data_IF_582935474649
#
_entry.id   IF_582935474649
#
_cell.length_a   1.000
_cell.length_b   1.000
_cell.length_c   1.000
_cell.angle_alpha   90.00
_cell.angle_beta   90.00
_cell.angle_gamma   90.00
#
_symmetry.space_group_name_H-M   'P 1'
#
loop_
_entity.id
_entity.type
_entity.pdbx_description
1 polymer ?
#
# COMPACT_ATOMS: atom_id res chain seq x y z
N UNK A 1 -6.61 -4.16 -7.73
CA UNK A 1 -5.47 -4.84 -7.53
C UNK A 1 -5.00 -4.56 -6.08
N UNK A 2 -4.05 -5.28 -5.58
CA UNK A 2 -3.44 -5.69 -3.94
C UNK A 2 -2.68 -4.21 -3.90
N UNK A 3 -2.73 -3.48 -2.72
CA UNK A 3 -2.09 -1.84 -2.49
C UNK A 3 -0.77 -2.21 -2.20
N UNK A 4 -0.82 -3.15 -1.01
CA UNK A 4 0.79 -3.47 -0.37
C UNK A 4 1.01 -5.20 -1.13
N UNK A 5 2.50 -5.31 -1.07
CA UNK A 5 3.18 -7.00 -0.91
C UNK A 5 2.90 -7.50 0.29
N UNK A 6 3.17 -8.98 -0.36
CA UNK A 6 3.09 -9.96 0.97
C UNK A 6 4.47 -9.74 1.80
N UNK A 7 4.50 -10.22 2.90
CA UNK A 7 5.99 -9.99 3.55
C UNK A 7 6.92 -8.86 3.48
N UNK A 8 5.89 -7.85 3.85
CA UNK A 8 6.37 -6.17 3.51
C UNK A 8 7.67 -5.70 4.64
N UNK A 9 7.44 -7.03 5.85
CA UNK A 9 8.57 -6.95 6.74
C UNK A 9 10.12 -7.08 6.02
N UNK A 10 9.94 -8.35 5.26
CA UNK A 10 11.39 -8.95 4.75
C UNK A 10 11.15 -7.83 3.61
N UNK A 11 10.72 -7.46 2.92
CA UNK A 11 10.80 -6.71 1.85
C UNK A 11 11.53 -5.17 2.22
N UNK A 12 10.97 -4.46 3.33
CA UNK A 12 11.57 -3.41 3.90
C UNK A 12 12.95 -3.67 4.20
N UNK A 13 13.32 -4.42 5.04
CA UNK A 13 14.84 -5.39 5.41
C UNK A 13 15.82 -5.52 4.67
N UNK A 14 15.40 -5.90 3.47
CA UNK A 14 15.99 -6.21 2.25
C UNK A 14 16.71 -5.43 1.13
N UNK A 15 15.84 -4.70 0.95
CA UNK A 15 16.05 -3.52 -0.20
C UNK A 15 16.68 -2.57 0.00
N UNK A 16 17.39 -2.34 -1.07
CA UNK A 16 18.82 -1.23 -0.27
C UNK A 16 17.97 0.12 -0.98
N UNK A 17 16.88 0.39 -0.99
CA UNK A 17 16.30 2.16 -1.26
C UNK A 17 15.24 1.98 0.62
N UNK A 18 15.24 1.01 0.81
CA UNK A 18 14.46 1.20 2.19
C UNK A 18 15.63 1.31 3.23
N UNK A 19 16.87 0.53 3.21
CA UNK A 19 18.01 0.35 3.72
C UNK A 19 18.54 1.90 3.64
N UNK A 20 18.74 2.38 2.97
CA UNK A 20 19.13 4.34 2.69
C UNK A 20 18.20 5.20 3.55
N UNK A 21 16.71 4.82 2.87
CA UNK A 21 16.05 5.56 3.66
C UNK A 21 15.62 5.41 5.14
N UNK A 22 16.13 4.14 5.77
CA UNK A 22 15.87 4.00 7.30
C UNK A 22 16.60 4.47 8.20
N UNK A 23 17.46 4.86 7.69
CA UNK A 23 18.86 5.59 8.29
C UNK A 23 18.12 7.03 8.54
N UNK A 24 18.46 7.79 9.47
CA UNK A 24 18.55 9.48 9.85
C UNK A 24 19.56 9.81 8.82
N UNK A 25 19.06 10.10 8.08
CA UNK A 25 19.65 11.18 6.70
C UNK A 25 18.93 12.58 6.56
N UNK A 26 20.14 13.44 5.87
CA UNK A 26 19.51 14.75 6.00
C UNK A 26 18.81 15.28 4.85
N UNK A 27 17.32 15.96 5.04
CA UNK A 27 16.45 16.45 4.17
C UNK A 27 16.15 17.34 3.98
N UNK A 28 15.33 18.03 2.83
CA UNK A 28 15.19 19.34 2.59
C UNK A 28 13.29 19.87 1.93
N UNK A 29 12.99 20.52 2.50
CA UNK A 29 11.76 21.13 1.55
C UNK A 29 12.42 21.52 0.49
N UNK A 30 11.55 20.76 -0.63
CA UNK A 30 11.62 20.99 -2.04
C UNK A 30 10.54 22.12 -2.80
N UNK A 31 9.58 22.50 -1.70
CA UNK A 31 8.49 23.26 -2.34
C UNK A 31 9.02 24.61 -2.68
N UNK A 32 8.20 24.87 -3.70
CA UNK A 32 8.44 26.56 -3.74
C UNK A 32 9.74 27.17 -4.07
N UNK A 33 11.14 26.46 -4.69
CA UNK A 33 12.58 26.54 -4.95
C UNK A 33 12.61 27.91 -5.79
N UNK A 34 12.08 28.45 -6.34
CA UNK A 34 11.62 29.58 -7.59
C UNK A 34 11.64 30.97 -6.88
N UNK A 35 10.59 30.80 -5.37
CA UNK A 35 10.41 31.95 -4.88
C UNK A 35 11.52 31.93 -3.48
N UNK A 36 11.40 33.78 -3.19
CA UNK A 36 12.22 34.17 -1.80
C UNK A 36 11.85 33.69 -0.79
N UNK A 37 13.68 33.47 -0.17
CA UNK A 37 13.20 32.87 1.41
C UNK A 37 12.44 32.49 2.26
N UNK A 38 12.09 33.77 2.74
CA UNK A 38 10.37 34.39 3.36
C UNK A 38 9.76 33.92 2.88
N UNK A 39 9.12 33.58 1.87
CA UNK A 39 8.02 33.58 1.04
C UNK A 39 8.01 31.77 1.04
N UNK A 40 8.62 31.46 1.11
CA UNK A 40 9.10 29.82 1.38
C UNK A 40 9.06 29.61 2.73
N UNK A 41 9.46 29.79 3.56
CA UNK A 41 9.18 29.88 4.88
C UNK A 41 8.08 29.68 5.03
N UNK A 42 7.09 31.19 4.79
CA UNK A 42 5.47 30.89 5.23
C UNK A 42 4.88 29.72 4.66
N UNK A 43 5.29 29.63 3.10
CA UNK A 43 4.54 28.42 2.55
C UNK A 43 4.71 27.06 3.32
N UNK A 44 6.21 26.79 3.88
CA UNK A 44 6.22 25.90 4.60
C UNK A 44 5.79 25.40 5.90
N UNK A 45 5.77 26.70 6.69
CA UNK A 45 4.45 26.38 7.76
C UNK A 45 3.46 26.36 7.53
N UNK A 46 2.64 26.72 7.03
CA UNK A 46 1.27 27.05 6.48
C UNK A 46 1.56 25.47 5.69
N UNK A 47 2.28 24.80 4.53
CA UNK A 47 2.05 23.12 4.53
C UNK A 47 2.11 22.46 5.30
N UNK A 48 2.96 22.98 6.64
CA UNK A 48 2.77 21.66 8.29
C UNK A 48 1.21 22.34 8.47
N UNK A 49 0.78 23.17 8.89
CA UNK A 49 -0.72 23.56 9.20
C UNK A 49 -1.52 22.86 8.62
N UNK A 50 -1.46 22.77 7.02
CA UNK A 50 -2.71 22.01 6.47
C UNK A 50 -2.03 20.80 6.27
N UNK A 51 -1.64 20.19 6.77
CA UNK A 51 -0.93 18.73 6.30
C UNK A 51 -0.08 17.95 5.39
N UNK A 52 0.33 18.97 4.57
CA UNK A 52 1.21 18.67 3.36
C UNK A 52 2.32 19.43 3.06
N UNK A 53 3.44 18.26 2.65
CA UNK A 53 4.73 19.19 2.65
C UNK A 53 5.40 17.83 1.62
N UNK A 54 6.41 18.55 0.52
CA UNK A 54 7.08 17.65 0.39
C UNK A 54 8.55 17.82 0.15
N UNK A 55 9.23 16.77 0.71
CA UNK A 55 10.54 16.88 0.48
C UNK A 55 11.47 16.13 0.49
N UNK A 56 12.71 16.69 -0.02
CA UNK A 56 13.63 15.21 -0.18
C UNK A 56 14.47 14.68 0.95
N UNK A 57 15.28 13.37 0.07
CA UNK A 57 15.92 12.89 0.94
C UNK A 57 17.60 13.53 0.36
N UNK A 58 18.32 13.99 1.26
CA UNK A 58 19.75 14.42 0.62
C UNK A 58 20.19 13.59 0.23
N UNK A 59 20.69 12.64 0.75
CA UNK A 59 22.00 11.51 0.25
C UNK A 59 21.71 10.45 -0.94
N UNK A 60 20.27 10.36 -1.26
CA UNK A 60 19.30 9.63 -2.33
C UNK A 60 18.86 10.29 -3.52
N UNK A 61 18.37 11.57 -2.95
CA UNK A 61 17.48 12.27 -3.93
C UNK A 61 16.28 12.05 -4.10
N UNK A 62 15.84 11.29 -3.45
CA UNK A 62 14.55 10.75 -3.42
C UNK A 62 13.22 11.82 -2.86
N UNK A 63 12.32 12.75 -3.73
CA UNK A 63 10.96 13.13 -2.99
C UNK A 63 10.15 12.16 -2.40
N UNK A 64 9.96 12.71 -1.42
CA UNK A 64 8.61 12.23 -0.63
C UNK A 64 7.84 13.21 -0.43
N UNK A 65 6.10 13.11 -0.75
CA UNK A 65 5.11 13.63 -0.72
C UNK A 65 4.52 13.05 0.68
N UNK A 66 4.41 14.05 1.97
CA UNK A 66 4.01 13.66 3.01
C UNK A 66 3.11 14.48 2.84
N UNK A 67 1.81 13.10 3.74
CA UNK A 67 0.00 13.61 4.10
C UNK A 67 0.12 13.12 5.72
N UNK A 68 -0.19 14.32 6.41
CA UNK A 68 -0.41 13.94 7.68
C UNK A 68 -2.36 14.99 8.00
N UNK A 69 -2.53 14.82 9.13
CA UNK A 69 -3.35 15.31 9.68
C UNK A 69 -3.28 16.29 11.05
N UNK A 70 -2.70 17.13 10.94
CA UNK A 70 -2.28 17.98 11.79
C UNK A 70 -3.68 18.59 13.04
N UNK A 71 -4.54 18.27 13.03
CA UNK A 71 -6.17 18.68 13.30
C UNK A 71 -6.65 17.63 14.02
N UNK A 72 -6.57 16.21 14.00
CA UNK A 72 -7.17 14.79 14.22
C UNK A 72 -6.79 14.69 15.62
N UNK A 73 -5.98 15.31 16.61
CA UNK A 73 -5.61 15.47 17.76
C UNK A 73 -6.28 15.42 18.96
N UNK A 74 -7.50 15.29 19.14
CA UNK A 74 -8.39 14.79 20.00
C UNK A 74 -8.22 13.52 20.49
N UNK A 75 -7.96 12.45 19.86
CA UNK A 75 -8.13 11.33 20.34
C UNK A 75 -7.07 10.09 19.78
N UNK A 76 -6.15 10.67 19.49
CA UNK A 76 -5.20 10.08 18.85
C UNK A 76 -3.47 10.88 19.55
N UNK A 77 -3.08 9.60 20.37
CA UNK A 77 -2.19 9.93 21.49
C UNK A 77 -0.52 10.06 20.75
N UNK A 78 -0.75 10.68 19.27
CA UNK A 78 0.64 11.03 18.44
C UNK A 78 0.21 12.16 17.51
N UNK A 79 0.52 13.09 18.17
CA UNK A 79 0.62 14.27 17.20
C UNK A 79 1.41 14.28 16.06
N UNK A 80 0.80 13.99 14.39
CA UNK A 80 1.47 13.78 12.93
C UNK A 80 2.70 14.74 12.93
N UNK A 81 2.29 16.85 13.21
CA UNK A 81 2.98 18.08 13.24
C UNK A 81 2.94 18.21 14.56
N UNK A 82 4.74 18.55 15.19
CA UNK A 82 4.56 18.72 16.62
C UNK A 82 5.53 20.09 16.43
N UNK A 83 4.82 21.36 16.59
CA UNK A 83 5.60 23.03 16.96
C UNK A 83 6.09 22.95 18.05
N UNK A 84 5.90 22.44 19.06
CA UNK A 84 5.91 22.67 20.42
C UNK A 84 7.45 21.79 21.06
N UNK A 85 7.68 20.72 20.50
CA UNK A 85 8.54 19.32 21.00
C UNK A 85 9.38 20.16 20.88
N UNK A 86 9.89 21.06 20.14
CA UNK A 86 11.80 22.10 20.12
C UNK A 86 10.92 23.22 19.44
N UNK A 87 11.70 24.37 19.99
CA UNK A 87 11.84 25.60 19.37
C UNK A 87 12.86 25.54 18.19
N UNK A 88 12.05 26.38 17.33
CA UNK A 88 12.37 26.54 15.68
C UNK A 88 12.63 25.69 15.04
N UNK A 89 12.08 24.28 15.43
CA UNK A 89 12.03 23.18 14.78
C UNK A 89 10.28 22.39 14.85
N UNK A 90 10.06 21.88 13.82
CA UNK A 90 8.47 21.29 13.37
C UNK A 90 9.09 19.50 13.27
N UNK A 91 8.63 19.00 14.53
CA UNK A 91 8.63 17.49 14.44
C UNK A 91 7.44 16.80 13.53
N UNK A 92 7.84 15.87 12.47
CA UNK A 92 6.91 15.51 11.33
C UNK A 92 6.69 14.25 11.57
N UNK A 93 5.65 13.41 11.42
CA UNK A 93 5.39 11.83 11.58
C UNK A 93 3.85 11.79 10.35
N UNK A 94 4.78 11.07 9.15
CA UNK A 94 3.30 10.55 8.06
C UNK A 94 3.59 8.97 7.65
N UNK A 95 2.31 8.69 7.30
CA UNK A 95 2.24 7.36 6.81
C UNK A 95 1.60 7.31 5.39
N UNK A 96 2.61 6.10 5.05
CA UNK A 96 1.73 6.15 3.24
C UNK A 96 2.72 4.62 3.07
N UNK A 97 2.01 4.21 1.72
CA UNK A 97 2.05 2.93 1.21
C UNK A 97 3.44 3.39 -0.08
N UNK A 98 4.68 3.09 0.31
CA UNK A 98 5.65 2.95 -0.73
C UNK A 98 6.40 1.53 -1.49
N UNK A 99 6.11 1.67 -2.58
CA UNK A 99 6.55 0.19 -3.20
C UNK A 99 6.02 -0.80 -2.82
N UNK A 100 4.62 -0.99 -2.06
CA UNK A 100 3.62 -1.86 -1.54
C UNK A 100 3.90 -2.11 -0.23
N UNK A 101 5.12 -1.24 0.52
CA UNK A 101 5.35 -1.78 2.10
C UNK A 101 4.50 -0.28 2.84
N UNK A 102 3.50 -0.50 3.79
CA UNK A 102 3.44 0.51 4.70
C UNK A 102 4.94 1.05 5.27
N UNK A 103 4.88 2.31 4.92
CA UNK A 103 6.30 2.91 6.02
C UNK A 103 5.42 4.03 6.47
N UNK A 104 6.07 4.16 7.85
CA UNK A 104 5.97 5.97 8.42
C UNK A 104 7.23 6.95 8.48
N UNK A 105 7.27 7.94 7.86
CA UNK A 105 8.23 8.65 7.93
C UNK A 105 8.08 9.34 9.19
N UNK A 106 9.09 9.80 10.04
CA UNK A 106 9.53 10.71 11.05
C UNK A 106 10.86 11.20 11.12
N UNK A 107 10.77 12.47 11.40
CA UNK A 107 12.17 13.30 10.99
C UNK A 107 11.49 14.67 11.68
N UNK A 108 12.42 15.58 11.65
CA UNK A 108 12.47 17.06 11.85
C UNK A 108 12.89 17.74 11.26
N UNK A 109 12.36 19.41 10.72
CA UNK A 109 12.81 20.19 9.92
C UNK A 109 13.14 21.50 10.42
N UNK A 110 14.23 21.88 10.56
CA UNK A 110 14.23 23.49 10.89
C UNK A 110 13.34 24.73 10.66
N UNK A 111 12.60 25.64 10.91
CA UNK A 111 11.58 26.53 10.13
C UNK A 111 12.40 27.43 9.35
N UNK A 112 13.40 27.83 9.60
CA UNK A 112 14.44 28.84 8.86
C UNK A 112 15.03 28.63 7.81
N UNK A 113 16.13 27.46 7.53
CA UNK A 113 16.64 26.59 7.12
C UNK A 113 15.97 26.01 6.02
N UNK A 114 14.85 24.98 6.47
CA UNK A 114 14.30 24.18 5.56
C UNK A 114 14.69 23.29 5.54
N UNK A 115 15.93 22.56 6.62
CA UNK A 115 16.48 21.36 6.20
C UNK A 115 16.00 21.16 7.92
N UNK A 116 16.71 19.51 7.92
CA UNK A 116 16.58 18.86 8.95
C UNK A 116 16.66 17.50 8.53
N UNK A 117 16.61 16.49 9.63
CA UNK A 117 16.54 15.07 9.64
C UNK A 117 15.52 14.18 9.52
N UNK A 118 15.33 12.78 8.82
CA UNK A 118 14.37 12.10 8.87
C UNK A 118 14.65 10.71 8.55
N UNK A 119 13.90 10.27 8.74
CA UNK A 119 14.34 8.58 8.58
C UNK A 119 12.82 7.78 8.05
N UNK A 120 12.63 6.69 7.24
CA UNK A 120 11.48 5.76 7.37
C UNK A 120 11.50 4.69 7.76
N UNK A 121 10.51 4.39 8.83
CA UNK A 121 10.62 3.51 9.95
C UNK A 121 9.28 2.14 9.16
N UNK A 122 9.39 1.00 9.43
CA UNK A 122 8.11 -0.07 9.02
C UNK A 122 7.02 0.31 9.90
N UNK A 123 5.81 0.60 9.59
CA UNK A 123 4.64 0.92 9.76
C UNK A 123 3.81 -1.16 10.12
N UNK A 124 4.13 -1.21 11.16
CA UNK A 124 3.87 -3.00 11.37
C UNK A 124 2.12 -2.85 11.89
N UNK A 125 1.63 -2.05 12.18
CA UNK A 125 0.56 -1.82 12.52
C UNK A 125 -0.51 -1.69 11.50
N UNK A 126 -0.33 -0.49 10.53
CA UNK A 126 -1.01 -0.31 8.69
C UNK A 126 -0.48 -1.48 8.23
N UNK A 127 0.68 -2.14 8.46
CA UNK A 127 1.45 -3.45 7.24
C UNK A 127 0.22 -4.42 7.38
N UNK A 128 0.24 -4.95 8.84
CA UNK A 128 -1.33 -6.11 9.30
C UNK A 128 -2.11 -5.52 9.01
N UNK A 129 -2.92 -4.30 9.68
CA UNK A 129 -4.15 -4.36 8.70
C UNK A 129 -4.26 -4.49 7.20
N UNK A 130 -3.65 -4.09 6.50
CA UNK A 130 -3.68 -3.70 4.92
C UNK A 130 -3.33 -5.69 4.41
N UNK A 131 -2.88 -6.55 5.38
CA UNK A 131 -2.55 -7.32 4.90
C UNK A 131 -3.49 -8.53 5.57
N UNK A 132 -4.38 -8.09 6.51
CA UNK A 132 -5.52 -8.49 6.57
C UNK A 132 -6.71 -8.44 5.64
N UNK A 133 -6.48 -7.09 4.99
CA UNK A 133 -7.69 -6.60 3.86
C UNK A 133 -7.03 -7.56 2.49
N UNK A 134 -5.79 -7.63 2.72
CA UNK A 134 -5.28 -8.61 1.17
C UNK A 134 -5.80 -10.05 1.19
N UNK A 135 -5.66 -10.53 2.67
CA UNK A 135 -6.24 -12.09 2.71
C UNK A 135 -7.58 -12.06 2.45
N UNK A 136 -8.18 -11.33 3.12
CA UNK A 136 -9.40 -11.05 2.77
C UNK A 136 -10.38 -10.91 1.12
N UNK A 137 -9.29 -10.13 0.54
CA UNK A 137 -9.47 -10.05 -1.08
C UNK A 137 -9.42 -11.15 -1.62
N UNK A 138 -8.30 -12.09 -1.11
CA UNK A 138 -7.44 -13.56 -2.11
C UNK A 138 -8.81 -14.45 -1.92
N UNK A 139 -9.42 -14.67 -0.62
CA UNK A 139 -10.33 -15.42 0.30
C UNK A 139 -10.93 -15.48 -0.56
N UNK A 140 -11.37 -14.06 -0.93
CA UNK A 140 -13.04 -13.85 -1.57
C UNK A 140 -12.83 -13.95 -3.10
N UNK A 141 -11.79 -13.71 -3.63
CA UNK A 141 -11.21 -14.07 -4.90
C UNK A 141 -11.17 -15.42 -5.36
N UNK A 142 -10.39 -16.41 -4.79
CA UNK A 142 -10.21 -17.56 -4.52
C UNK A 142 -11.33 -18.29 -4.05
N UNK A 143 -12.43 -18.37 -3.25
CA UNK A 143 -14.11 -18.72 -2.85
C UNK A 143 -15.13 -18.51 -4.54
N UNK A 144 -14.51 -17.40 -5.24
CA UNK A 144 -15.37 -17.40 -6.96
C UNK A 144 -15.04 -18.17 -7.45
N UNK A 145 -13.33 -19.10 -7.78
CA UNK A 145 -12.70 -19.58 -8.35
C UNK A 145 -12.93 -21.10 -8.01
N UNK A 146 -12.43 -21.27 -7.32
CA UNK A 146 -13.61 -22.84 -6.91
C UNK A 146 -14.89 -23.01 -6.91
N UNK A 147 -15.65 -21.95 -6.64
CA UNK A 147 -17.26 -22.37 -6.91
C UNK A 147 -17.83 -22.65 -8.94
N UNK A 148 -16.81 -21.56 -9.21
CA UNK A 148 -16.42 -21.58 -10.48
C UNK A 148 -16.36 -23.13 -11.22
N UNK A 149 -15.00 -23.52 -10.88
CA UNK A 149 -14.34 -24.93 -10.97
C UNK A 149 -15.87 -25.87 -10.79
N UNK A 150 -16.28 -25.53 -9.67
CA UNK A 150 -17.42 -27.21 -9.26
C UNK A 150 -18.19 -26.62 -10.02
N UNK A 151 -18.33 -25.46 -10.55
CA UNK A 151 -20.17 -25.46 -11.31
C UNK A 151 -19.56 -25.86 -12.85
N UNK A 152 -18.51 -25.73 -13.54
CA UNK A 152 -17.76 -26.18 -14.63
C UNK A 152 -17.71 -27.66 -14.45
N UNK A 153 -17.10 -28.82 -13.56
CA UNK A 153 -16.95 -30.02 -13.49
C UNK A 153 -18.36 -30.35 -13.28
N UNK A 154 -19.62 -29.94 -13.01
CA UNK A 154 -20.96 -30.48 -12.46
C UNK A 154 -21.21 -30.71 -13.75
N UNK A 155 -21.32 -29.10 -15.12
CA UNK A 155 -21.86 -29.27 -16.21
C UNK A 155 -20.61 -29.87 -16.84
N UNK A 156 -19.42 -30.39 -16.96
CA UNK A 156 -19.01 -31.50 -17.55
C UNK A 156 -19.38 -32.79 -17.25
N UNK A 157 -19.77 -33.15 -16.01
CA UNK A 157 -20.33 -34.52 -15.54
C UNK A 157 -21.70 -34.98 -16.02
N UNK A 158 -22.34 -33.39 -16.25
CA UNK A 158 -23.69 -33.78 -16.71
C UNK A 158 -23.73 -33.55 -18.01
N UNK A 159 -22.97 -33.53 -18.34
CA UNK A 159 -22.54 -34.26 -20.28
C UNK A 159 -22.46 -35.38 -20.33
N UNK A 160 -21.47 -35.97 -19.35
CA UNK A 160 -20.80 -37.15 -19.40
C UNK A 160 -21.97 -38.34 -19.23
N UNK A 161 -22.97 -37.69 -18.17
CA UNK A 161 -24.43 -38.54 -18.19
C UNK A 161 -25.16 -38.28 -19.17
N UNK A 162 -25.59 -37.38 -19.46
CA UNK A 162 -26.59 -37.41 -21.07
C UNK A 162 -25.96 -38.08 -22.30
N UNK A 163 -24.70 -38.13 -22.58
CA UNK A 163 -23.61 -38.54 -23.46
C UNK A 163 -23.95 -40.26 -23.18
N UNK A 164 -23.61 -41.16 -22.01
CA UNK A 164 -24.16 -42.15 -21.47
C UNK A 164 -25.59 -42.73 -21.79
N UNK A 165 -26.60 -41.69 -21.25
CA UNK A 165 -27.91 -42.42 -21.65
C UNK A 165 -28.11 -41.83 -23.04
N UNK A 166 -27.62 -41.59 -24.15
CA UNK A 166 -28.12 -41.37 -25.62
C UNK A 166 -27.13 -42.15 -26.39
N UNK A 167 -26.08 -42.88 -25.80
CA UNK A 167 -24.75 -43.48 -26.68
C UNK A 167 -25.39 -44.99 -26.92
N UNK A 168 -27.08 -45.51 -26.01
CA UNK A 168 -27.56 -46.64 -25.94
C UNK A 168 -28.60 -47.16 -27.16
N UNK A 169 -28.96 -46.69 -27.93
CA UNK A 169 -29.68 -47.50 -28.76
C UNK A 169 -28.98 -47.55 -30.39
N UNK A 170 -29.01 -49.01 -30.78
CA UNK A 170 -27.97 -49.26 -31.96
C UNK A 170 -27.39 -50.64 -31.89
N UNK A 171 -27.57 -51.57 -32.00
CA UNK A 171 -28.28 -52.26 -33.14
C UNK A 171 -28.32 -54.20 -32.40
N UNK A 172 -29.31 -54.71 -32.54
CA UNK A 172 -28.93 -56.20 -32.26
C UNK A 172 -30.27 -56.69 -31.88
N UNK A 173 -31.35 -56.91 -32.78
CA UNK A 173 -32.21 -58.53 -33.07
C UNK A 173 -32.91 -58.10 -34.56
N UNK A 174 -31.91 -58.82 -35.47
CA UNK A 174 -32.76 -60.70 -35.48
C UNK A 174 -33.76 -60.60 -36.77
N UNK A 175 -32.82 -61.39 -37.64
CA UNK A 175 -33.46 -61.92 -38.69
C UNK A 175 -35.37 -62.39 -38.51
N UNK A 176 -36.01 -61.87 -39.69
CA UNK A 176 -37.39 -62.54 -39.93
C UNK A 176 -38.31 -62.15 -41.16
N UNK A 177 -37.71 -63.31 -42.06
CA UNK A 177 -38.39 -64.21 -42.87
C UNK A 177 -38.61 -63.70 -44.04
N UNK A 178 -37.74 -64.52 -45.40
CA UNK A 178 -38.22 -64.40 -46.72
C UNK A 178 -39.59 -65.26 -47.11
N UNK A 179 -40.40 -64.28 -47.82
CA UNK A 179 -40.84 -64.73 -48.69
C UNK A 179 -40.88 -63.85 -50.32
#
# INVERSE_FOLDING_TARGET
MPRVVPEQKQKFETDDLFRKLSRDSEIRYTGFRDRPPEERRARFQNGCREGHLEIAFAATGINVQLMFNPGLSLYMHERECDFDKEHGKVHIKSHFIMNGVCVKFRGWLDLDRLDGIGCLELDEKRAAHEDAILKEQLDRYNRRLRDFEDTQRSYGRADEYDTRRNGGVTIGTGNMWRR
#
